data_IF_679674335234
#
_entry.id   IF_679674335234
#
_cell.length_a   1.000
_cell.length_b   1.000
_cell.length_c   1.000
_cell.angle_alpha   90.00
_cell.angle_beta   90.00
_cell.angle_gamma   90.00
#
_symmetry.space_group_name_H-M   'P 1'
#
loop_
_entity.id
_entity.type
_entity.pdbx_description
1 polymer ?
#
# COMPACT_ATOMS: atom_id res chain seq x y z
N UNK A 1 4.07 -4.98 6.04
CA UNK A 1 3.24 -3.88 6.43
C UNK A 1 1.46 -4.75 6.37
N UNK A 2 0.43 -4.45 7.33
CA UNK A 2 -0.84 -4.88 6.90
C UNK A 2 -1.56 -3.45 6.58
N UNK A 3 -2.56 -3.84 5.61
CA UNK A 3 -3.60 -2.69 5.55
C UNK A 3 -4.35 -2.19 5.86
N UNK A 4 -4.46 -1.15 6.71
CA UNK A 4 -5.21 -0.56 7.40
C UNK A 4 -6.84 -0.01 6.81
N UNK A 5 -7.85 0.15 7.66
CA UNK A 5 -8.88 0.71 7.97
C UNK A 5 -8.76 2.33 7.73
N UNK A 6 -8.97 2.61 6.92
CA UNK A 6 -8.56 4.17 6.70
C UNK A 6 -9.93 4.91 7.28
N UNK A 7 -9.82 6.11 8.05
CA UNK A 7 -10.91 7.36 8.47
C UNK A 7 -11.38 7.75 7.15
N UNK A 8 -12.25 7.51 6.53
CA UNK A 8 -13.73 8.40 6.01
C UNK A 8 -13.37 7.22 4.54
N UNK A 9 -13.13 6.08 4.76
CA UNK A 9 -13.29 5.19 3.77
C UNK A 9 -14.19 5.61 2.34
N UNK A 10 -13.93 6.04 1.23
CA UNK A 10 -14.67 6.29 -0.23
C UNK A 10 -15.06 5.00 -1.09
N UNK A 11 -14.09 4.16 -0.80
CA UNK A 11 -14.40 3.11 -1.69
C UNK A 11 -13.39 2.12 -1.32
N UNK A 12 -13.22 1.04 -1.85
CA UNK A 12 -12.51 -0.33 -1.81
C UNK A 12 -12.04 -0.68 -3.66
N UNK A 13 -10.30 -0.70 -3.59
CA UNK A 13 -9.86 -1.30 -4.92
C UNK A 13 -9.70 -2.70 -4.56
N UNK A 14 -10.29 -3.29 -5.96
CA UNK A 14 -10.29 -4.40 -6.07
C UNK A 14 -8.93 -5.25 -6.84
N UNK A 15 -8.91 -6.21 -7.20
CA UNK A 15 -7.84 -6.72 -8.79
C UNK A 15 -8.15 -5.85 -9.91
N UNK A 16 -6.54 -5.80 -10.63
CA UNK A 16 -7.11 -5.05 -12.00
C UNK A 16 -7.47 -6.40 -12.98
N UNK A 17 -8.23 -6.27 -13.75
CA UNK A 17 -8.65 -7.53 -14.85
C UNK A 17 -7.30 -7.76 -15.57
N UNK A 18 -7.39 -9.50 -15.62
CA UNK A 18 -6.62 -10.03 -15.80
C UNK A 18 -5.56 -10.59 -14.24
N UNK A 19 -5.43 -10.22 -13.30
CA UNK A 19 -4.79 -10.68 -12.39
C UNK A 19 -5.04 -11.77 -12.14
N UNK A 20 -3.97 -12.92 -11.78
CA UNK A 20 -3.43 -13.77 -11.36
C UNK A 20 -2.72 -14.33 -10.06
N UNK A 21 -3.66 -14.83 -9.53
CA UNK A 21 -2.70 -15.36 -8.15
C UNK A 21 -2.17 -15.81 -7.73
N UNK A 22 -1.80 -17.24 -8.45
CA UNK A 22 -0.68 -18.00 -8.90
C UNK A 22 0.86 -17.49 -9.41
N UNK A 23 0.56 -16.27 -10.56
CA UNK A 23 1.21 -15.76 -11.23
C UNK A 23 2.13 -14.31 -10.41
N UNK A 24 1.07 -13.94 -9.59
CA UNK A 24 1.17 -12.11 -9.56
C UNK A 24 1.51 -12.43 -7.77
N UNK A 25 0.95 -13.40 -7.32
CA UNK A 25 0.95 -13.06 -5.93
C UNK A 25 -0.43 -12.77 -5.56
N UNK A 26 -0.75 -12.62 -4.01
CA UNK A 26 -2.03 -12.47 -3.23
C UNK A 26 -2.29 -10.91 -3.37
N UNK A 27 -3.39 -10.40 -3.96
CA UNK A 27 -4.08 -9.13 -4.17
C UNK A 27 -5.05 -9.24 -3.38
N UNK A 28 -5.00 -8.26 -2.28
CA UNK A 28 -6.62 -7.92 -1.74
C UNK A 28 -7.15 -7.03 -1.73
N UNK A 29 -8.24 -6.39 -1.06
CA UNK A 29 -9.48 -5.20 -1.17
C UNK A 29 -7.85 -3.96 -0.94
N UNK A 30 -7.64 -2.80 -1.36
CA UNK A 30 -7.18 -1.86 -0.66
C UNK A 30 -8.79 -0.48 -0.12
N UNK A 31 -8.41 -0.46 0.86
CA UNK A 31 -9.45 0.31 1.17
C UNK A 31 -8.86 1.73 1.13
N UNK A 32 -9.60 2.69 0.75
CA UNK A 32 -9.33 4.43 0.35
C UNK A 32 -9.83 5.01 0.46
N UNK A 33 -9.22 6.42 0.30
CA UNK A 33 -10.19 7.60 0.58
C UNK A 33 -9.98 8.46 -0.34
N UNK A 34 -10.58 8.57 -1.40
CA UNK A 34 -10.25 10.05 -2.50
C UNK A 34 -10.21 11.55 -1.67
N UNK A 35 -9.35 12.32 -2.27
CA UNK A 35 -8.91 13.59 -1.81
C UNK A 35 -8.47 14.44 -2.58
N UNK A 36 -8.54 15.71 -1.89
CA UNK A 36 -7.97 16.71 -2.81
C UNK A 36 -7.02 16.66 -1.97
N UNK A 37 -5.54 16.89 -2.74
CA UNK A 37 -4.20 17.95 -2.72
C UNK A 37 -3.76 18.32 -3.10
N UNK A 38 -3.47 19.60 -2.52
CA UNK A 38 -2.66 20.77 -3.52
C UNK A 38 -3.47 20.97 -5.07
N UNK A 39 -4.89 20.80 -5.34
CA UNK A 39 -5.66 21.20 -6.17
C UNK A 39 -5.89 19.66 -7.32
N UNK A 40 -4.91 18.41 -6.72
CA UNK A 40 -4.82 16.99 -7.71
C UNK A 40 -6.18 16.41 -6.70
N UNK A 41 -6.70 15.16 -7.65
CA UNK A 41 -7.49 14.44 -6.85
C UNK A 41 -6.13 13.28 -6.41
N UNK A 42 -6.67 12.38 -4.94
CA UNK A 42 -5.70 12.08 -4.26
C UNK A 42 -6.11 10.82 -4.08
N UNK A 43 -5.95 9.48 -3.40
CA UNK A 43 -6.41 7.89 -2.77
C UNK A 43 -5.11 7.56 -2.00
N UNK A 44 -5.63 7.60 -0.95
CA UNK A 44 -4.89 7.64 0.41
C UNK A 44 -5.09 6.19 1.25
N UNK A 45 -3.70 5.57 1.17
CA UNK A 45 -4.64 4.13 1.84
C UNK A 45 -3.87 4.20 3.51
N UNK A 46 -4.37 3.53 4.63
CA UNK A 46 -3.47 3.40 5.70
C UNK A 46 -2.88 1.97 5.56
N UNK A 47 -1.71 2.16 5.97
CA UNK A 47 -0.36 0.82 6.23
C UNK A 47 -0.24 1.08 8.02
N UNK A 48 -0.65 -0.23 8.44
CA UNK A 48 0.18 -0.23 10.07
C UNK A 48 1.26 -1.46 9.90
N UNK A 49 2.41 -1.10 10.26
CA UNK A 49 3.70 -1.91 10.26
C UNK A 49 3.31 -2.87 11.47
N UNK A 50 3.62 -3.95 10.95
CA UNK A 50 3.90 -4.65 12.38
C UNK A 50 5.15 -4.83 13.47
N UNK A 51 5.14 -4.65 14.77
CA UNK A 51 5.79 -4.78 16.12
C UNK A 51 7.72 -4.56 15.39
N UNK A 52 7.82 -5.93 14.70
CA UNK A 52 9.09 -6.67 14.03
C UNK A 52 9.48 -5.45 12.85
N UNK A 53 8.45 -4.82 12.34
CA UNK A 53 8.58 -3.85 10.77
C UNK A 53 8.84 -2.12 11.76
N UNK A 54 8.05 -2.11 12.45
CA UNK A 54 8.39 -1.22 13.34
C UNK A 54 9.63 -1.01 13.94
N UNK A 55 10.34 -1.85 14.52
CA UNK A 55 11.56 -1.81 15.43
C UNK A 55 12.60 -1.50 13.95
N UNK A 56 12.45 -2.21 12.78
CA UNK A 56 13.25 -2.05 11.51
C UNK A 56 13.10 -0.94 11.32
N UNK A 57 11.60 -0.35 11.30
CA UNK A 57 11.68 1.03 11.14
C UNK A 57 12.79 2.38 11.71
N UNK A 58 12.62 1.70 13.31
CA UNK A 58 13.08 2.88 13.94
C UNK A 58 15.13 2.51 13.91
N UNK A 59 15.46 1.48 13.36
CA UNK A 59 16.47 1.12 13.29
C UNK A 59 17.14 1.87 12.12
N UNK A 60 16.19 2.19 11.13
CA UNK A 60 16.54 3.08 9.97
C UNK A 60 16.47 2.38 8.48
N UNK A 61 15.46 1.36 8.74
CA UNK A 61 14.97 0.54 7.33
C UNK A 61 14.08 1.61 6.59
N UNK A 62 14.33 1.58 5.14
CA UNK A 62 13.37 2.53 4.56
C UNK A 62 11.95 2.02 4.57
N UNK A 63 10.92 2.59 3.83
CA UNK A 63 9.19 2.45 3.65
C UNK A 63 9.54 2.13 1.69
N UNK A 64 9.34 0.92 1.20
CA UNK A 64 8.94 0.61 0.00
C UNK A 64 7.64 0.94 -0.49
N UNK A 65 7.14 1.53 -1.62
CA UNK A 65 6.24 1.75 -2.07
C UNK A 65 6.06 0.75 -3.57
N UNK A 66 5.51 -0.11 -4.29
CA UNK A 66 6.02 -0.88 -5.17
C UNK A 66 4.46 -0.72 -5.82
N UNK A 67 4.83 -0.67 -7.11
CA UNK A 67 3.53 -0.18 -8.13
C UNK A 67 3.44 -0.95 -9.42
N UNK A 68 2.64 -1.52 -9.71
CA UNK A 68 2.50 -2.93 -10.74
C UNK A 68 1.93 -2.02 -11.88
N UNK A 69 2.15 -1.86 -12.87
CA UNK A 69 1.48 -0.91 -14.39
C UNK A 69 1.53 0.14 -14.37
N UNK A 70 0.19 0.38 -15.95
CA UNK A 70 0.38 1.91 -16.33
C UNK A 70 -0.70 2.59 -15.87
N UNK A 71 -1.85 1.80 -15.49
CA UNK A 71 -2.63 2.97 -14.77
C UNK A 71 -3.44 2.42 -13.47
N UNK A 72 -3.57 3.06 -12.59
CA UNK A 72 -4.33 2.90 -11.19
C UNK A 72 -3.99 1.91 -10.37
N UNK A 73 -2.20 1.19 -10.43
CA UNK A 73 -2.37 -0.14 -10.23
C UNK A 73 -2.03 -0.45 -9.18
N UNK A 74 -2.32 -2.16 -9.06
CA UNK A 74 -1.74 -2.71 -7.73
C UNK A 74 -0.60 -2.12 -6.99
N UNK A 75 -0.58 -1.84 -5.72
CA UNK A 75 0.71 -1.60 -4.81
C UNK A 75 0.51 -2.40 -3.69
N UNK A 76 2.37 -2.46 -3.25
CA UNK A 76 2.41 -3.19 -2.20
C UNK A 76 3.43 -1.81 -1.26
N UNK A 77 3.05 -2.19 -0.07
CA UNK A 77 4.01 -1.14 1.15
C UNK A 77 4.27 -2.08 1.61
N UNK A 78 5.92 -2.44 2.24
CA UNK A 78 6.76 -2.71 2.96
C UNK A 78 8.23 -2.30 3.35
N UNK A 79 8.54 -2.77 4.68
CA UNK A 79 10.00 -2.32 5.05
C UNK A 79 10.89 -2.58 4.80
N UNK A 80 11.90 -2.12 4.23
CA UNK A 80 13.00 -2.88 3.43
C UNK A 80 14.07 -2.86 4.21
N UNK A 81 15.34 -3.49 3.86
CA UNK A 81 16.59 -3.57 5.12
C UNK A 81 16.91 -2.40 5.67
N UNK A 82 17.70 -2.93 6.88
CA UNK A 82 18.02 -1.24 7.22
C UNK A 82 19.49 -1.12 7.21
N UNK A 83 20.10 -0.06 6.46
CA UNK A 83 21.33 0.74 6.71
C UNK A 83 22.39 -0.48 7.49
N UNK A 84 23.54 -0.84 7.15
CA UNK A 84 24.43 -1.40 8.16
C UNK A 84 25.55 -0.67 8.69
#
# INVERSE_FOLDING_TARGET
MEIGRIENCTRTLGQPIGWNAERDGPCVGLPIRDEMHGGSRCMVSAWIPTPDELAALVAGAPIYLRVIGTSHPPVCVYVGEAPG
#
